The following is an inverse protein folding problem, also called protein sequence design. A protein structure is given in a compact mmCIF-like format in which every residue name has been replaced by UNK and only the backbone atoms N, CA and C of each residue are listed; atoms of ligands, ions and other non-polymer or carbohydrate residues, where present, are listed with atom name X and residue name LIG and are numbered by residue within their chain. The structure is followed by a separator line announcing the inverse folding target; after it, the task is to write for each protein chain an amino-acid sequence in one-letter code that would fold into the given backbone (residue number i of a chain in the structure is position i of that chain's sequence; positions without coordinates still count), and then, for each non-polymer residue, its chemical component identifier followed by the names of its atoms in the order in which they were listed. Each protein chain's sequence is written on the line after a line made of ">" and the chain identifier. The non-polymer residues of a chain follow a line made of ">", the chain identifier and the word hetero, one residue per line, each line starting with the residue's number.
data_IF_135576051383
#
_entry.id   IF_135576051383
#
_cell.length_a   1.000
_cell.length_b   1.000
_cell.length_c   1.000
_cell.angle_alpha   90.00
_cell.angle_beta   90.00
_cell.angle_gamma   90.00
#
_symmetry.space_group_name_H-M   'P 1'
#
loop_
_entity.id
_entity.type
_entity.pdbx_description
1 polymer ?
#
# COMPACT_ATOMS: atom_id res chain seq x y z
N UNK A 1 -23.08 24.54 -35.35
CA UNK A 1 -23.57 24.54 -33.94
C UNK A 1 -23.84 22.94 -33.86
N UNK A 2 -22.87 22.57 -32.48
CA UNK A 2 -22.40 21.36 -31.83
C UNK A 2 -22.28 21.64 -30.71
N UNK A 3 -22.29 21.77 -29.26
CA UNK A 3 -22.29 22.03 -27.93
C UNK A 3 -21.81 20.94 -27.23
N UNK A 4 -20.87 20.82 -27.49
CA UNK A 4 -19.75 19.75 -26.26
C UNK A 4 -20.07 19.89 -25.03
N UNK A 5 -20.84 19.18 -24.06
CA UNK A 5 -20.95 19.66 -22.85
C UNK A 5 -19.59 18.51 -22.02
N UNK A 6 -18.79 19.05 -21.13
CA UNK A 6 -18.10 18.58 -20.39
C UNK A 6 -18.44 18.27 -19.11
N UNK A 7 -18.64 16.98 -18.53
CA UNK A 7 -18.78 16.27 -17.91
C UNK A 7 -17.86 16.01 -16.84
N UNK A 8 -17.66 16.68 -15.87
CA UNK A 8 -16.74 16.51 -14.53
C UNK A 8 -16.73 15.16 -13.84
N UNK A 9 -16.91 14.20 -13.60
CA UNK A 9 -17.56 13.32 -13.08
C UNK A 9 -16.35 12.81 -11.85
N UNK A 10 -16.25 13.69 -10.71
CA UNK A 10 -15.64 12.74 -9.55
C UNK A 10 -16.08 11.68 -9.20
N UNK A 11 -15.91 11.04 -9.54
CA UNK A 11 -16.16 9.58 -8.82
C UNK A 11 -15.87 8.60 -7.46
N UNK A 12 -16.60 9.49 -6.76
CA UNK A 12 -15.99 9.29 -5.33
C UNK A 12 -16.42 7.48 -5.02
N UNK A 13 -15.83 6.76 -5.14
CA UNK A 13 -15.96 5.38 -4.35
C UNK A 13 -15.87 5.31 -3.58
N UNK A 14 -17.35 5.16 -2.78
CA UNK A 14 -17.66 4.65 -1.36
C UNK A 14 -17.01 3.38 -1.24
N UNK A 15 -16.26 2.71 -0.77
CA UNK A 15 -15.90 1.68 -0.23
C UNK A 15 -16.61 1.71 1.54
N UNK A 16 -17.47 1.22 1.25
CA UNK A 16 -17.95 0.85 2.78
C UNK A 16 -17.47 -0.25 3.50
N UNK A 17 -16.41 -0.40 4.37
CA UNK A 17 -16.28 -1.69 5.67
C UNK A 17 -16.67 -1.13 6.80
N UNK A 18 -17.57 -1.65 7.68
CA UNK A 18 -17.80 -1.28 8.87
C UNK A 18 -17.08 -1.01 9.87
N UNK A 19 -17.19 0.60 10.25
CA UNK A 19 -17.03 1.17 11.49
C UNK A 19 -15.99 1.89 11.61
N UNK A 20 -15.38 2.45 10.29
CA UNK A 20 -13.99 3.64 10.27
C UNK A 20 -15.05 5.13 9.46
N UNK A 21 -15.14 5.67 9.83
CA UNK A 21 -15.44 7.05 9.42
C UNK A 21 -14.05 7.60 8.63
N UNK A 22 -14.27 8.08 7.54
CA UNK A 22 -13.34 8.49 6.19
C UNK A 22 -13.16 9.81 6.85
N UNK A 23 -11.79 10.36 7.59
CA UNK A 23 -11.71 12.00 7.87
C UNK A 23 -11.78 11.99 6.57
N UNK A 24 -11.54 13.65 6.11
CA UNK A 24 -11.67 14.49 4.87
C UNK A 24 -10.23 14.99 5.29
N UNK A 25 -9.67 15.80 4.19
CA UNK A 25 -8.19 16.50 4.41
C UNK A 25 -8.41 17.54 5.23
N UNK A 26 -9.64 18.06 4.83
CA UNK A 26 -9.98 18.90 6.37
C UNK A 26 -10.86 18.72 7.92
N UNK A 27 -11.03 17.40 7.66
CA UNK A 27 -11.28 17.15 8.91
C UNK A 27 -10.06 16.76 10.21
N UNK A 28 -9.15 16.00 9.19
CA UNK A 28 -7.88 15.65 9.95
C UNK A 28 -6.68 17.24 10.20
N UNK A 29 -6.91 18.17 9.26
CA UNK A 29 -6.38 19.59 9.37
C UNK A 29 -7.19 20.06 10.93
N UNK A 30 -8.13 19.99 11.21
CA UNK A 30 -8.71 19.97 12.07
C UNK A 30 -8.16 19.34 13.79
N UNK A 31 -8.20 18.07 13.33
CA UNK A 31 -7.96 17.39 14.53
C UNK A 31 -6.24 17.83 14.87
N UNK A 32 -5.72 17.80 13.99
CA UNK A 32 -4.38 18.01 13.90
C UNK A 32 -3.60 19.60 14.58
N UNK A 33 -4.80 20.50 14.48
CA UNK A 33 -4.83 21.81 14.81
C UNK A 33 -4.96 21.81 17.07
N UNK A 34 -6.17 20.66 16.59
CA UNK A 34 -6.34 20.17 18.06
C UNK A 34 -5.40 19.48 18.79
N UNK A 35 -4.38 18.71 18.34
CA UNK A 35 -3.67 18.17 19.07
C UNK A 35 -2.43 19.27 19.24
N UNK A 36 -2.11 20.02 18.40
CA UNK A 36 -0.86 21.33 18.28
C UNK A 36 -1.72 22.54 19.25
N UNK A 37 -2.77 22.50 19.91
CA UNK A 37 -3.02 23.53 20.79
C UNK A 37 -3.38 23.04 22.18
N UNK A 38 -3.04 21.53 22.93
CA UNK A 38 -2.74 21.13 23.61
C UNK A 38 -3.72 19.95 24.03
N UNK A 39 -4.82 19.56 23.42
CA UNK A 39 -5.72 18.41 22.93
C UNK A 39 -4.82 17.05 22.25
N UNK A 40 -4.04 16.36 23.28
CA UNK A 40 -3.56 14.62 23.00
C UNK A 40 -4.24 13.84 22.21
N UNK A 41 -5.41 13.86 23.32
CA UNK A 41 -6.51 12.93 23.25
C UNK A 41 -6.94 12.45 21.28
N UNK A 42 -7.11 13.49 21.05
CA UNK A 42 -7.42 14.32 19.28
C UNK A 42 -6.73 12.96 18.43
N UNK A 43 -5.90 12.76 19.07
CA UNK A 43 -4.76 12.23 17.78
C UNK A 43 -5.35 10.42 17.95
N UNK A 44 -6.55 9.98 18.95
CA UNK A 44 -6.86 9.04 18.61
C UNK A 44 -8.04 8.70 17.54
N UNK A 45 -8.21 9.95 17.26
CA UNK A 45 -9.39 9.99 15.92
C UNK A 45 -8.34 9.83 14.53
N UNK A 46 -6.94 10.22 14.23
CA UNK A 46 -6.13 10.17 13.33
C UNK A 46 -5.75 8.45 13.25
N UNK A 47 -5.60 7.84 14.34
CA UNK A 47 -4.97 6.71 14.44
C UNK A 47 -5.80 5.93 14.23
N UNK A 48 -7.18 6.39 14.63
CA UNK A 48 -8.12 4.96 14.25
C UNK A 48 -8.88 5.29 12.32
N UNK A 49 -8.79 6.30 12.25
CA UNK A 49 -9.05 6.23 10.46
C UNK A 49 -7.98 5.91 9.53
N UNK A 50 -6.35 5.92 10.24
CA UNK A 50 -5.43 5.43 9.30
C UNK A 50 -4.83 3.54 9.52
N UNK A 51 -5.26 3.38 10.79
CA UNK A 51 -4.94 2.17 11.17
C UNK A 51 -4.80 0.86 9.92
N UNK A 52 -5.72 0.60 9.79
CA UNK A 52 -5.97 -0.13 8.86
C UNK A 52 -5.20 -0.36 7.28
N UNK A 53 -4.75 1.01 7.13
CA UNK A 53 -4.29 1.24 5.67
C UNK A 53 -2.47 1.40 5.88
N UNK A 54 -2.27 2.14 7.45
CA UNK A 54 -0.72 1.74 7.83
C UNK A 54 -0.51 0.27 8.16
N UNK A 55 -1.55 -0.41 8.32
CA UNK A 55 -1.01 -2.31 8.54
C UNK A 55 -1.32 -2.64 7.03
N UNK A 56 -1.89 -2.54 6.34
CA UNK A 56 -1.43 -2.50 4.85
C UNK A 56 -0.57 -2.19 4.10
N UNK A 57 0.21 -1.20 4.77
CA UNK A 57 1.33 -0.62 3.88
C UNK A 57 2.57 -1.23 5.02
N UNK A 58 2.68 -1.91 5.53
CA UNK A 58 3.60 -2.30 6.97
C UNK A 58 3.58 -3.97 6.20
N UNK A 59 2.89 -4.75 5.88
CA UNK A 59 2.71 -5.85 5.73
C UNK A 59 3.12 -5.75 3.90
N UNK A 60 2.63 -5.11 3.10
CA UNK A 60 3.18 -5.17 2.08
C UNK A 60 4.69 -4.63 1.45
N UNK A 61 5.23 -3.48 2.24
CA UNK A 61 6.70 -3.71 2.51
C UNK A 61 7.29 -4.44 3.54
N UNK A 62 6.56 -5.65 3.79
CA UNK A 62 7.48 -6.76 4.09
C UNK A 62 7.84 -7.08 5.92
N UNK A 63 7.28 -5.99 6.61
CA UNK A 63 6.70 -6.21 7.89
C UNK A 63 6.70 -7.82 8.70
N UNK A 64 5.74 -8.31 7.86
CA UNK A 64 5.02 -9.72 8.46
C UNK A 64 4.63 -9.39 9.55
N UNK A 65 5.18 -10.63 10.53
CA UNK A 65 4.59 -10.89 12.16
C UNK A 65 4.88 -9.18 13.10
N UNK A 66 5.79 -8.70 12.35
CA UNK A 66 5.99 -7.31 13.26
C UNK A 66 5.41 -6.27 12.48
N UNK A 67 4.40 -6.24 12.02
CA UNK A 67 3.39 -5.44 11.75
C UNK A 67 2.69 -4.55 12.63
N UNK A 68 2.22 -5.05 13.23
CA UNK A 68 1.47 -4.08 14.09
C UNK A 68 2.65 -3.40 15.05
N UNK A 69 3.48 -3.61 15.53
CA UNK A 69 4.84 -3.11 16.21
C UNK A 69 5.40 -1.94 15.36
N UNK A 70 5.46 -2.16 13.81
CA UNK A 70 5.76 -0.97 12.80
C UNK A 70 5.10 -0.03 12.59
N UNK A 71 3.71 -0.56 13.20
CA UNK A 71 2.39 0.46 13.01
C UNK A 71 2.84 1.48 13.72
N UNK A 72 2.41 0.86 15.18
CA UNK A 72 2.74 1.35 16.12
C UNK A 72 3.95 2.45 16.51
N UNK A 73 5.41 1.81 16.19
CA UNK A 73 6.06 2.48 15.96
C UNK A 73 6.18 3.92 14.97
N UNK A 74 5.47 3.88 13.91
CA UNK A 74 4.84 4.99 13.04
C UNK A 74 4.32 5.92 13.56
N UNK A 75 2.98 5.64 14.35
CA UNK A 75 2.36 6.60 14.80
C UNK A 75 2.73 7.34 15.89
N UNK A 76 3.49 6.79 16.90
CA UNK A 76 4.41 7.42 17.96
C UNK A 76 5.33 8.40 17.26
N UNK A 77 6.35 8.13 16.36
CA UNK A 77 6.64 9.05 15.39
C UNK A 77 6.45 10.13 14.92
N UNK A 78 5.18 9.61 14.10
CA UNK A 78 4.12 10.91 13.13
C UNK A 78 3.91 11.79 14.55
N UNK A 79 3.36 10.95 15.36
CA UNK A 79 3.07 11.86 16.79
C UNK A 79 4.05 13.06 17.17
N UNK A 80 5.14 12.70 17.47
CA UNK A 80 6.22 13.75 18.03
C UNK A 80 6.53 14.69 16.67
N UNK A 81 6.08 14.31 15.40
CA UNK A 81 6.65 15.43 14.62
C UNK A 81 5.65 15.54 14.05
N UNK A 82 4.76 15.98 14.16
CA UNK A 82 3.42 16.65 13.86
C UNK A 82 3.17 17.75 14.35
N UNK A 83 4.27 18.41 15.17
CA UNK A 83 4.41 20.05 14.83
C UNK A 83 5.51 20.28 13.48
N UNK A 84 6.10 19.71 13.07
CA UNK A 84 6.42 19.77 11.60
C UNK A 84 5.69 19.13 10.25
N UNK A 85 4.42 18.83 10.52
CA UNK A 85 3.91 18.59 9.35
C UNK A 85 3.15 19.44 9.05
N UNK A 86 3.14 19.75 8.09
CA UNK A 86 3.07 21.18 6.83
C UNK A 86 1.01 20.79 6.66
N UNK A 87 0.62 22.45 7.22
CA UNK A 87 -0.50 22.59 6.93
C UNK A 87 -0.90 22.17 5.93
N UNK A 88 -2.40 21.70 5.48
CA UNK A 88 -3.34 21.32 4.58
C UNK A 88 -2.51 20.58 3.20
N UNK A 89 -1.69 19.93 3.81
CA UNK A 89 -1.37 18.23 2.85
C UNK A 89 -1.99 17.52 3.43
N UNK A 90 -2.29 15.86 2.60
CA UNK A 90 -2.54 15.18 3.23
C UNK A 90 -1.99 14.49 4.61
N UNK A 91 -2.83 13.96 5.30
CA UNK A 91 -2.14 13.00 6.38
C UNK A 91 -2.14 11.64 5.90
N UNK A 92 -2.63 11.03 5.03
CA UNK A 92 -2.30 9.55 5.07
C UNK A 92 -1.17 9.83 3.85
N UNK A 93 -0.32 10.26 3.08
CA UNK A 93 0.44 10.32 2.40
C UNK A 93 1.98 10.11 3.39
N UNK A 94 1.49 11.28 4.20
CA UNK A 94 3.18 11.23 5.11
C UNK A 94 3.22 10.18 6.33
N UNK A 95 2.26 9.96 6.63
CA UNK A 95 2.06 8.87 7.65
C UNK A 95 2.47 7.32 6.76
N UNK A 96 1.88 7.23 5.29
CA UNK A 96 2.54 5.80 5.26
C UNK A 96 4.10 6.33 4.65
N UNK A 97 4.49 7.25 4.40
CA UNK A 97 6.10 7.75 4.46
C UNK A 97 6.58 6.99 5.49
N UNK A 98 5.92 7.38 6.78
CA UNK A 98 6.48 6.89 7.62
C UNK A 98 6.50 5.55 8.07
N UNK A 99 5.54 5.01 7.85
CA UNK A 99 5.02 3.11 8.23
C UNK A 99 6.18 2.67 7.34
N UNK A 100 6.53 3.31 5.87
CA UNK A 100 7.13 2.64 4.93
C UNK A 100 8.62 2.72 5.58
N UNK A 101 9.21 3.61 5.97
CA UNK A 101 10.35 3.69 6.67
C UNK A 101 10.61 3.32 7.90
N UNK A 102 10.08 3.04 8.59
CA UNK A 102 10.10 2.29 9.90
C UNK A 102 10.02 0.51 9.57
N UNK A 103 9.23 0.10 8.37
CA UNK A 103 9.03 -1.21 8.27
C UNK A 103 10.35 -1.57 7.21
N UNK A 104 10.96 -0.43 6.78
CA UNK A 104 12.21 -0.90 6.28
C UNK A 104 13.49 -1.04 7.33
N UNK A 105 13.72 -0.13 8.23
CA UNK A 105 14.12 -0.08 9.20
C UNK A 105 14.52 -1.10 9.92
N UNK A 106 13.15 -2.05 10.42
CA UNK A 106 12.82 -3.25 11.39
C UNK A 106 13.21 -4.33 9.76
N UNK A 107 12.96 -4.70 8.52
CA UNK A 107 13.46 -5.45 8.12
C UNK A 107 14.91 -5.65 7.85
N UNK A 108 15.53 -4.39 7.79
CA UNK A 108 17.04 -4.22 7.99
C UNK A 108 17.54 -4.95 9.27
N UNK A 109 17.15 -4.70 10.09
CA UNK A 109 17.40 -4.98 11.53
C UNK A 109 17.44 -6.04 11.85
N UNK A 110 16.56 -6.84 11.49
CA UNK A 110 15.92 -8.59 11.51
C UNK A 110 17.19 -9.58 10.66
N UNK A 111 17.51 -8.40 9.72
CA UNK A 111 18.28 -9.49 8.37
C UNK A 111 19.60 -9.07 8.67
N UNK A 112 20.21 -8.14 9.94
CA UNK A 112 21.47 -8.01 10.19
C UNK A 112 21.67 -8.86 11.75
N UNK A 113 20.53 -9.08 12.14
CA UNK A 113 20.26 -9.67 13.77
C UNK A 113 20.74 -11.29 13.28
N UNK A 114 20.00 -11.75 12.32
CA UNK A 114 20.16 -12.75 11.63
C UNK A 114 21.49 -13.49 11.33
N UNK A 115 22.05 -12.10 10.33
CA UNK A 115 23.26 -12.52 9.94
C UNK A 115 24.10 -12.50 11.32
N UNK A 116 23.91 -12.04 11.89
CA UNK A 116 25.06 -12.06 13.68
C UNK A 116 24.43 -13.55 14.27
N UNK A 117 23.59 -13.52 14.05
CA UNK A 117 22.63 -15.06 15.21
C UNK A 117 23.82 -16.01 14.07
N UNK A 118 23.77 -16.42 13.22
CA UNK A 118 24.37 -17.50 12.53
C UNK A 118 23.36 -18.80 12.10
N UNK A 119 22.89 -18.77 10.59
CA UNK A 119 22.54 -19.74 9.82
C UNK A 119 21.88 -20.77 10.06
N UNK A 120 20.96 -20.72 11.06
CA UNK A 120 19.87 -21.78 11.99
C UNK A 120 18.30 -21.18 11.55
N UNK A 121 18.29 -20.22 11.27
CA UNK A 121 17.02 -19.35 11.17
C UNK A 121 16.28 -19.28 10.10
N UNK A 122 16.50 -20.33 8.57
CA UNK A 122 15.92 -19.82 7.63
C UNK A 122 14.69 -21.07 7.63
N UNK A 123 13.35 -20.28 7.37
CA UNK A 123 12.35 -21.00 6.64
C UNK A 123 11.20 -20.64 8.30
N UNK A 124 10.74 -19.32 8.53
CA UNK A 124 9.51 -18.86 8.49
C UNK A 124 9.23 -18.11 7.51
N UNK A 125 8.46 -18.58 6.44
CA UNK A 125 7.49 -17.68 5.53
C UNK A 125 6.41 -16.84 6.20
N UNK A 126 6.27 -15.73 5.54
CA UNK A 126 5.14 -15.08 6.24
C UNK A 126 3.74 -15.48 5.77
N UNK A 127 3.42 -15.82 6.48
CA UNK A 127 1.57 -16.14 5.50
C UNK A 127 1.34 -15.05 5.78
N UNK A 128 0.16 -15.19 4.03
CA UNK A 128 -0.18 -14.00 3.77
C UNK A 128 -1.44 -13.70 4.20
N UNK A 129 -2.00 -12.76 5.24
CA UNK A 129 -3.37 -12.70 5.49
C UNK A 129 -4.17 -12.02 4.47
N UNK A 130 -5.05 -13.13 3.69
CA UNK A 130 -6.13 -13.08 2.83
C UNK A 130 -6.86 -14.51 3.51
N UNK A 131 -8.07 -14.01 4.21
CA UNK A 131 -9.40 -15.26 4.59
C UNK A 131 -9.24 -16.03 3.38
N UNK A 132 -8.98 -17.11 4.07
CA UNK A 132 -9.14 -18.51 2.90
C UNK A 132 -10.69 -18.43 2.78
N UNK A 133 -11.12 -19.01 1.60
CA UNK A 133 -12.51 -19.05 0.94
C UNK A 133 -12.83 -20.49 1.29
N UNK A 134 -14.16 -20.55 1.36
CA UNK A 134 -14.41 -22.04 1.97
C UNK A 134 -14.77 -23.25 1.07
N UNK A 135 -14.29 -22.64 -0.18
CA UNK A 135 -14.60 -23.64 -1.12
C UNK A 135 -13.16 -24.17 -1.33
N UNK A 136 -13.07 -25.55 -1.49
CA UNK A 136 -11.82 -26.07 -1.84
C UNK A 136 -10.74 -25.73 -3.42
N UNK A 137 -11.60 -25.78 -4.09
CA UNK A 137 -11.57 -25.50 -5.62
C UNK A 137 -11.05 -24.09 -5.94
N UNK A 138 -11.88 -23.02 -5.15
CA UNK A 138 -11.48 -21.67 -5.26
C UNK A 138 -10.76 -21.40 -4.74
N UNK A 139 -10.06 -21.67 -3.74
CA UNK A 139 -8.68 -21.19 -2.96
C UNK A 139 -7.27 -22.21 -3.72
N UNK A 140 -7.72 -22.95 -4.36
CA UNK A 140 -6.47 -23.52 -5.35
C UNK A 140 -6.57 -22.59 -6.15
N UNK A 141 -6.87 -22.61 -6.91
CA UNK A 141 -7.16 -21.24 -8.05
C UNK A 141 -6.30 -20.10 -7.21
N UNK A 142 -6.98 -19.45 -6.37
CA UNK A 142 -6.83 -18.29 -6.10
C UNK A 142 -5.26 -18.34 -5.44
N UNK A 143 -4.63 -19.64 -5.13
CA UNK A 143 -3.12 -20.14 -4.86
C UNK A 143 -2.29 -20.07 -5.67
N UNK A 144 -2.66 -20.64 -6.88
CA UNK A 144 -2.23 -20.59 -7.98
C UNK A 144 -2.26 -18.53 -8.44
N UNK A 145 -3.24 -18.00 -8.75
CA UNK A 145 -3.24 -17.05 -9.13
C UNK A 145 -2.25 -15.87 -8.09
N UNK A 146 -2.19 -16.41 -6.81
CA UNK A 146 -1.38 -15.65 -5.96
C UNK A 146 0.23 -16.11 -5.81
N UNK A 147 0.38 -17.02 -6.01
CA UNK A 147 1.93 -17.71 -6.28
C UNK A 147 2.13 -16.81 -7.92
N UNK A 148 1.46 -16.70 -8.61
CA UNK A 148 1.77 -15.93 -9.45
C UNK A 148 2.11 -15.00 -9.91
N UNK A 149 1.30 -13.86 -9.23
CA UNK A 149 1.51 -12.14 -8.62
C UNK A 149 2.64 -12.41 -7.85
N UNK A 150 3.25 -13.36 -6.91
CA UNK A 150 4.09 -13.05 -6.36
C UNK A 150 5.35 -13.14 -6.99
N UNK A 151 5.84 -13.94 -7.63
CA UNK A 151 6.69 -14.21 -8.84
C UNK A 151 6.83 -13.06 -10.06
N UNK A 152 6.00 -12.49 -10.21
CA UNK A 152 5.45 -11.25 -11.23
C UNK A 152 6.26 -10.29 -10.08
N UNK A 153 5.51 -9.88 -9.20
CA UNK A 153 6.36 -8.96 -8.22
C UNK A 153 7.61 -9.02 -8.10
N UNK A 154 8.39 -10.31 -7.69
CA UNK A 154 9.79 -10.77 -7.42
C UNK A 154 10.56 -10.01 -8.80
N UNK A 155 9.80 -10.28 -9.78
CA UNK A 155 10.40 -9.50 -11.13
C UNK A 155 11.11 -8.22 -11.35
N UNK A 156 10.18 -7.59 -10.43
CA UNK A 156 10.04 -5.81 -10.43
C UNK A 156 11.23 -5.25 -9.85
N UNK A 157 11.82 -4.29 -10.41
CA UNK A 157 12.75 -3.58 -9.70
C UNK A 157 11.95 -3.21 -8.32
N UNK A 158 12.83 -2.70 -7.58
CA UNK A 158 11.92 -2.30 -6.32
C UNK A 158 11.80 -0.86 -6.19
N UNK A 159 12.23 -0.03 -6.92
CA UNK A 159 11.12 1.27 -7.06
C UNK A 159 10.03 0.97 -8.27
N UNK A 160 10.01 0.03 -8.77
CA UNK A 160 8.87 -0.41 -9.98
C UNK A 160 8.12 -1.03 -8.76
N UNK A 161 8.35 -2.27 -8.04
CA UNK A 161 7.45 -2.50 -6.66
C UNK A 161 6.84 -1.33 -6.22
N UNK A 162 7.55 -0.96 -5.45
CA UNK A 162 6.96 0.57 -4.57
C UNK A 162 6.09 1.14 -5.21
N UNK A 163 5.89 1.88 -6.46
CA UNK A 163 5.00 2.73 -6.97
C UNK A 163 3.75 1.74 -7.38
N UNK A 164 3.62 0.38 -7.71
CA UNK A 164 2.36 -0.94 -7.71
C UNK A 164 1.91 -1.16 -6.66
N UNK A 165 2.73 -1.33 -5.66
CA UNK A 165 2.18 -1.04 -3.88
C UNK A 165 1.59 -0.08 -3.73
N UNK A 166 1.76 1.19 -3.48
CA UNK A 166 1.12 2.26 -3.60
C UNK A 166 0.08 2.78 -4.26
N UNK A 167 -0.12 2.41 -5.04
CA UNK A 167 -1.16 2.82 -6.57
C UNK A 167 -2.17 1.68 -6.26
N UNK A 168 -1.86 0.33 -6.41
CA UNK A 168 -2.77 -0.72 -6.29
C UNK A 168 -3.07 -1.29 -4.93
N UNK A 169 -2.23 -1.04 -3.92
CA UNK A 169 -2.06 -1.91 -2.57
C UNK A 169 -2.89 -0.97 -1.90
N UNK A 170 -2.24 -0.07 -1.93
CA UNK A 170 -2.42 1.38 -0.86
C UNK A 170 -3.93 2.36 -1.24
N UNK A 171 -3.98 2.11 -2.69
CA UNK A 171 -5.12 2.78 -3.72
C UNK A 171 -4.76 4.53 -3.33
N UNK A 172 -3.44 4.80 -3.53
CA UNK A 172 -3.14 6.04 -3.60
C UNK A 172 -3.12 6.64 -5.02
N UNK A 173 -3.79 7.59 -5.14
CA UNK A 173 -3.37 8.83 -6.35
C UNK A 173 -1.86 8.85 -7.00
N UNK A 174 -1.65 9.02 -7.86
CA UNK A 174 -0.44 9.77 -8.46
C UNK A 174 -0.14 10.73 -7.53
N UNK A 175 -0.40 12.05 -7.12
CA UNK A 175 0.23 12.92 -6.20
C UNK A 175 0.52 12.61 -4.93
N UNK A 176 -0.47 11.96 -3.83
CA UNK A 176 -0.07 10.82 -2.59
C UNK A 176 1.18 9.86 -2.96
N UNK A 177 1.11 9.16 -4.17
CA UNK A 177 2.23 8.62 -4.33
C UNK A 177 3.51 9.07 -4.84
N UNK A 178 3.96 9.85 -4.88
CA UNK A 178 4.75 11.00 -5.24
C UNK A 178 5.25 12.32 -4.32
N UNK A 179 4.25 11.76 -3.24
CA UNK A 179 4.30 12.53 -2.10
C UNK A 179 5.03 11.74 -1.02
N UNK A 180 4.59 10.55 -0.96
CA UNK A 180 4.65 9.43 -0.08
C UNK A 180 6.19 8.74 -0.20
N UNK A 181 6.79 8.53 -1.98
CA UNK A 181 7.52 8.10 -2.36
C UNK A 181 8.82 9.24 -1.83
N UNK A 182 8.36 10.56 -2.27
CA UNK A 182 9.74 11.71 -2.35
C UNK A 182 9.66 12.00 -3.58
N UNK A 183 8.90 11.78 -4.64
CA UNK A 183 9.27 11.69 -6.22
C UNK A 183 8.55 12.30 -6.93
N UNK A 184 9.24 12.68 -7.88
CA UNK A 184 8.17 13.60 -9.53
C UNK A 184 7.11 13.37 -9.35
N UNK A 185 5.96 13.57 -9.62
CA UNK A 185 5.24 12.82 -10.64
C UNK A 185 5.19 12.26 -12.13
N UNK A 186 6.18 12.90 -12.77
CA UNK A 186 6.66 12.54 -13.62
C UNK A 186 7.33 10.98 -13.73
N UNK A 187 8.26 11.06 -12.55
CA UNK A 187 8.72 9.39 -12.49
C UNK A 187 7.83 8.12 -11.41
N UNK A 188 6.73 8.83 -10.74
CA UNK A 188 5.78 7.88 -10.79
C UNK A 188 5.29 7.34 -11.78
N UNK A 189 4.50 8.36 -12.61
CA UNK A 189 3.75 8.05 -13.90
C UNK A 189 4.93 7.14 -14.81
N UNK A 190 6.00 7.38 -15.29
CA UNK A 190 7.03 6.42 -15.60
C UNK A 190 7.42 5.15 -15.47
N UNK A 191 7.61 5.25 -13.85
CA UNK A 191 7.93 4.04 -13.24
C UNK A 191 7.08 2.97 -13.11
N UNK A 192 5.82 3.24 -13.22
CA UNK A 192 4.53 2.75 -13.21
C UNK A 192 4.20 2.36 -14.30
N UNK A 193 4.33 2.78 -15.78
CA UNK A 193 4.20 2.13 -16.77
C UNK A 193 4.98 1.26 -17.36
N UNK A 194 6.54 1.38 -17.00
CA UNK A 194 7.31 0.57 -16.88
C UNK A 194 7.19 -0.77 -16.01
N UNK A 195 6.11 -0.79 -14.49
CA UNK A 195 6.00 -1.62 -14.05
C UNK A 195 5.03 -2.58 -14.39
N UNK A 196 3.82 -1.68 -14.77
CA UNK A 196 2.40 -2.58 -15.62
C UNK A 196 3.33 -2.93 -16.40
N UNK A 197 3.97 -2.74 -18.00
CA UNK A 197 4.17 -3.40 -18.73
C UNK A 197 5.28 -4.53 -18.64
N UNK A 198 6.16 -4.99 -17.73
CA UNK A 198 7.20 -5.48 -17.22
C UNK A 198 6.01 -7.09 -16.59
N UNK A 199 4.71 -6.78 -15.78
CA UNK A 199 4.04 -7.46 -15.86
C UNK A 199 3.11 -8.19 -16.25
N UNK A 200 2.57 -7.22 -17.27
CA UNK A 200 2.05 -7.84 -18.21
C UNK A 200 2.52 -9.13 -19.31
N UNK A 201 3.61 -8.82 -19.73
CA UNK A 201 4.66 -9.64 -20.11
C UNK A 201 4.95 -11.18 -19.12
N UNK A 202 4.95 -11.18 -17.67
CA UNK A 202 5.43 -11.73 -16.96
C UNK A 202 3.41 -12.70 -16.96
N UNK A 203 3.13 -12.02 -16.58
CA UNK A 203 1.61 -12.66 -16.73
C UNK A 203 0.91 -13.38 -17.80
N UNK A 204 1.08 -12.86 -19.02
CA UNK A 204 1.02 -13.33 -20.32
C UNK A 204 1.43 -14.56 -20.71
N UNK A 205 2.85 -14.58 -20.21
CA UNK A 205 3.96 -15.93 -20.63
C UNK A 205 3.28 -17.01 -19.21
N UNK A 206 2.67 -16.57 -18.08
CA UNK A 206 2.47 -17.57 -17.91
C UNK A 206 1.00 -17.84 -17.39
N UNK A 207 0.05 -17.95 -18.77
CA UNK A 207 -1.38 -17.70 -18.61
C UNK A 207 -1.60 -17.37 -20.12
N UNK A 208 -1.13 -18.18 -20.73
CA UNK A 208 -1.81 -18.73 -22.29
C UNK A 208 -3.06 -18.61 -22.40
N UNK A 209 -3.26 -17.44 -23.11
CA UNK A 209 -5.00 -17.60 -23.34
C UNK A 209 -5.26 -18.86 -24.32
N UNK A 210 -5.99 -19.75 -23.64
CA UNK A 210 -7.00 -20.26 -24.21
C UNK A 210 -7.31 -20.13 -26.34
N UNK A 211 -6.29 -20.25 -27.35
CA UNK A 211 -6.83 -20.17 -28.64
C UNK A 211 -8.10 -20.66 -29.04
N UNK A 212 -9.32 -19.47 -29.15
CA UNK A 212 -10.22 -19.80 -29.51
C UNK A 212 -10.59 -20.57 -30.62
N UNK A 213 -11.15 -21.79 -30.40
CA UNK A 213 -11.38 -22.66 -31.75
C UNK A 213 -11.99 -22.22 -32.80
N UNK A 214 -11.13 -21.71 -33.84
CA UNK A 214 -11.90 -21.17 -35.37
C UNK A 214 -12.54 -22.92 -35.81
N UNK A 215 -13.77 -22.81 -35.10
CA UNK A 215 -14.54 -24.07 -35.96
C UNK A 215 -15.20 -23.82 -37.32
N UNK A 216 -14.25 -24.25 -38.18
CA UNK A 216 -14.87 -24.14 -39.54
C UNK A 216 -15.78 -26.20 -39.47
N UNK A 217 -16.88 -25.36 -39.75
CA UNK A 217 -18.38 -26.37 -40.33
C UNK A 217 -19.04 -25.44 -41.30
#
# INVERSE_FOLDING_TARGET
>A
MCRGRCINGVSTREGTLEGGRTLTVADEAAVIARVRSGEPEAYAELVRAHTAVALRAAVACGAGADAEDVVQAAFFKAYRSLGSFRDGAPFRPWLIRIVVNETRNAVRSAVRLRAVAGREAMLLGAEPLIPESADPAVAAVAGERRALLVTALEGLTESQRQVVTYRYLLEMDEAETAEALGWPRGTVKSRLNRALTKLGRIVAVSMPVPEGGEGRG
#
